data_IF_903046569444
#
_entry.id   IF_903046569444
#
_cell.length_a   1.000
_cell.length_b   1.000
_cell.length_c   1.000
_cell.angle_alpha   90.00
_cell.angle_beta   90.00
_cell.angle_gamma   90.00
#
_symmetry.space_group_name_H-M   'P 1'
#
loop_
_entity.id
_entity.type
_entity.pdbx_description
1 polymer ?
#
# COMPACT_ATOMS: atom_id res chain seq x y z
N UNK A 1 24.23 55.09 -2.82
CA UNK A 1 23.71 54.15 -3.56
C UNK A 1 24.18 52.58 -2.85
N UNK A 2 23.58 52.12 -2.22
CA UNK A 2 23.68 50.94 -0.96
C UNK A 2 23.39 50.39 -1.71
N UNK A 3 23.44 48.64 -2.03
CA UNK A 3 23.15 48.22 -3.22
C UNK A 3 22.65 46.45 -2.51
N UNK A 4 21.45 46.74 -2.40
CA UNK A 4 20.94 45.98 -1.24
C UNK A 4 21.02 44.44 -1.99
N UNK A 5 21.58 43.82 -0.70
CA UNK A 5 21.58 42.41 -1.18
C UNK A 5 20.73 41.85 -1.18
N UNK A 6 20.27 41.25 -2.37
CA UNK A 6 19.40 40.38 -2.48
C UNK A 6 19.23 38.78 -2.00
N UNK A 7 18.47 38.76 -0.65
CA UNK A 7 18.44 37.51 0.08
C UNK A 7 17.93 36.72 -0.48
N UNK A 8 18.04 36.02 -1.14
CA UNK A 8 17.95 34.43 -1.73
C UNK A 8 16.58 33.78 -0.62
N UNK A 9 15.50 33.43 -0.97
CA UNK A 9 14.75 33.20 -0.41
C UNK A 9 14.95 31.59 -0.71
N UNK A 10 15.63 30.56 0.59
CA UNK A 10 15.72 29.15 0.39
C UNK A 10 14.82 28.43 1.28
N UNK A 11 14.73 27.70 0.77
CA UNK A 11 14.26 26.49 2.05
C UNK A 11 15.25 25.08 1.98
N UNK A 12 14.89 24.20 3.39
CA UNK A 12 15.63 23.39 3.54
C UNK A 12 14.97 21.98 3.85
N UNK A 13 15.19 21.19 2.35
CA UNK A 13 14.71 20.35 2.70
C UNK A 13 15.48 18.61 3.43
N UNK A 14 14.50 17.89 4.04
CA UNK A 14 15.52 16.92 4.90
C UNK A 14 14.63 15.92 4.86
N UNK A 15 15.21 14.73 4.89
CA UNK A 15 14.92 13.01 4.75
C UNK A 15 15.42 12.38 5.45
N UNK A 16 15.17 11.76 6.55
CA UNK A 16 15.43 10.50 7.15
C UNK A 16 16.48 9.53 6.70
N UNK A 17 17.97 9.29 6.51
CA UNK A 17 18.36 8.31 5.59
C UNK A 17 18.35 6.84 6.16
N UNK A 18 17.93 6.15 5.46
CA UNK A 18 18.32 4.67 6.25
C UNK A 18 18.94 4.16 6.49
N UNK A 19 20.83 4.80 6.51
CA UNK A 19 21.86 4.68 7.38
C UNK A 19 21.57 5.35 9.12
N UNK A 20 20.44 6.35 9.33
CA UNK A 20 20.54 6.76 10.32
C UNK A 20 20.84 8.25 10.73
N UNK A 21 21.56 8.95 9.53
CA UNK A 21 21.85 9.90 8.71
C UNK A 21 21.01 10.68 8.15
N UNK A 22 20.94 11.90 8.92
CA UNK A 22 19.43 13.19 8.09
C UNK A 22 20.22 13.59 6.82
N UNK A 23 19.83 13.49 5.72
CA UNK A 23 20.44 14.07 4.72
C UNK A 23 19.27 15.50 4.06
N UNK A 24 20.43 16.46 4.19
CA UNK A 24 19.90 18.23 3.66
C UNK A 24 20.05 18.65 2.11
N UNK A 25 19.05 18.97 1.48
CA UNK A 25 19.16 19.71 0.57
C UNK A 25 18.68 21.93 0.46
N UNK A 26 19.89 22.70 0.71
CA UNK A 26 19.21 24.16 0.88
C UNK A 26 19.47 24.50 -0.74
N UNK A 27 18.00 24.62 -0.94
CA UNK A 27 17.67 25.43 -2.09
C UNK A 27 16.82 26.43 -2.41
N UNK A 28 16.84 27.40 -3.41
CA UNK A 28 15.77 28.58 -3.91
C UNK A 28 14.24 27.87 -3.38
N UNK A 29 13.47 28.30 -2.63
CA UNK A 29 12.14 28.93 -2.67
C UNK A 29 11.11 28.53 -3.61
N UNK A 30 10.52 27.52 -4.12
CA UNK A 30 10.21 26.63 -5.10
C UNK A 30 8.87 27.89 -5.30
N UNK A 31 8.30 27.53 -6.81
CA UNK A 31 7.24 28.63 -6.74
C UNK A 31 6.13 27.82 -6.54
N UNK A 32 5.75 26.53 -6.41
CA UNK A 32 4.98 25.72 -6.02
C UNK A 32 5.14 24.58 -5.26
N UNK A 33 3.72 23.85 -4.92
CA UNK A 33 3.89 22.62 -3.84
C UNK A 33 5.02 21.49 -5.05
N UNK A 34 4.28 21.59 -6.66
CA UNK A 34 4.87 20.32 -7.49
C UNK A 34 6.01 20.97 -7.74
N UNK A 35 6.74 21.88 -7.80
CA UNK A 35 8.00 22.18 -8.14
C UNK A 35 8.84 21.70 -7.22
N UNK A 36 8.63 22.18 -5.57
CA UNK A 36 9.08 21.48 -4.51
C UNK A 36 9.12 20.08 -4.93
N UNK A 37 7.90 19.34 -5.09
CA UNK A 37 8.52 18.18 -5.06
C UNK A 37 9.35 17.43 -6.10
N UNK A 38 9.06 17.88 -6.97
CA UNK A 38 10.18 17.60 -8.15
C UNK A 38 11.62 17.88 -7.86
N UNK A 39 11.81 18.80 -7.71
CA UNK A 39 13.21 19.38 -6.70
C UNK A 39 13.67 18.61 -5.76
N UNK A 40 12.88 18.03 -5.28
CA UNK A 40 13.07 17.27 -3.87
C UNK A 40 13.29 15.84 -4.35
N UNK A 41 12.46 15.06 -4.96
CA UNK A 41 12.41 13.58 -5.23
C UNK A 41 13.88 13.86 -6.68
N UNK A 42 14.19 15.19 -7.06
CA UNK A 42 15.91 15.05 -7.63
C UNK A 42 17.34 15.01 -7.04
N UNK A 43 16.71 15.64 -6.00
CA UNK A 43 18.06 15.50 -5.04
C UNK A 43 17.84 14.90 -3.99
N UNK A 44 17.04 14.25 -3.27
CA UNK A 44 16.98 13.34 -2.20
C UNK A 44 16.37 11.87 -2.79
N UNK A 45 15.42 11.78 -3.42
CA UNK A 45 14.73 10.49 -3.79
C UNK A 45 15.31 9.52 -3.68
N UNK A 46 16.99 8.83 -4.00
CA UNK A 46 17.49 8.03 -4.05
C UNK A 46 17.72 7.97 -2.78
N UNK A 47 17.58 8.56 -1.73
CA UNK A 47 17.43 8.30 -0.01
C UNK A 47 16.19 7.92 0.39
N UNK A 48 15.34 8.18 -0.14
CA UNK A 48 13.67 7.99 0.21
C UNK A 48 13.67 6.52 0.11
N UNK A 49 13.77 5.86 -1.18
CA UNK A 49 13.78 4.40 -1.51
C UNK A 49 14.41 4.21 -2.50
N UNK A 50 14.78 3.06 -3.71
CA UNK A 50 14.97 2.14 -4.39
C UNK A 50 14.66 1.24 -4.75
N UNK A 51 13.45 1.41 -6.02
CA UNK A 51 13.81 2.71 -7.00
C UNK A 51 13.01 3.97 -6.16
N UNK A 52 13.88 5.11 -7.21
CA UNK A 52 13.11 6.59 -6.19
C UNK A 52 11.78 6.71 -6.30
N UNK A 53 10.59 7.13 -5.52
CA UNK A 53 9.18 6.93 -5.63
C UNK A 53 8.73 7.76 -6.96
N UNK A 54 7.51 8.03 -7.23
CA UNK A 54 7.03 9.07 -7.94
C UNK A 54 6.70 9.92 -7.78
N UNK A 55 6.54 11.05 -8.06
CA UNK A 55 5.92 12.40 -7.60
C UNK A 55 4.20 12.30 -7.36
N UNK A 56 3.81 11.08 -7.51
CA UNK A 56 2.81 11.40 -6.86
C UNK A 56 2.41 9.94 -5.35
N UNK A 57 3.49 9.78 -4.91
CA UNK A 57 4.16 8.64 -3.86
C UNK A 57 4.55 9.22 -3.03
N UNK A 58 4.70 10.31 -2.97
CA UNK A 58 5.18 11.50 -1.95
C UNK A 58 4.70 12.32 -1.93
N UNK A 59 4.52 12.89 -0.28
CA UNK A 59 4.55 14.17 0.49
C UNK A 59 5.50 14.81 1.00
N UNK A 60 5.18 16.46 1.15
CA UNK A 60 5.70 17.52 1.77
C UNK A 60 5.04 17.25 3.49
N UNK A 61 6.04 17.77 4.54
CA UNK A 61 5.83 18.09 5.76
C UNK A 61 6.87 19.25 6.04
N UNK A 62 6.49 20.32 6.05
CA UNK A 62 7.01 21.37 7.21
C UNK A 62 7.17 20.88 8.92
N UNK A 63 8.48 21.42 9.47
CA UNK A 63 8.86 21.35 10.84
C UNK A 63 8.40 22.30 11.50
N UNK A 64 7.38 21.86 12.33
CA UNK A 64 6.80 23.01 13.08
C UNK A 64 6.87 22.54 14.77
N UNK A 65 6.19 23.59 15.54
CA UNK A 65 6.18 22.70 16.77
C UNK A 65 5.02 23.02 17.29
N UNK A 66 4.54 21.68 17.96
CA UNK A 66 3.61 21.73 18.65
C UNK A 66 3.09 22.79 20.53
N UNK A 67 1.82 22.39 20.45
CA UNK A 67 1.25 23.05 21.50
C UNK A 67 2.41 23.22 22.59
N UNK A 68 2.99 21.95 22.68
CA UNK A 68 3.92 21.13 23.53
C UNK A 68 5.44 21.89 23.57
N UNK A 69 5.12 22.72 22.63
CA UNK A 69 7.09 23.30 22.35
C UNK A 69 7.40 21.89 21.53
N UNK A 70 7.85 21.16 20.79
CA UNK A 70 8.05 19.66 20.24
C UNK A 70 7.85 19.54 18.71
N UNK A 71 9.05 19.90 18.53
CA UNK A 71 9.32 19.40 17.08
C UNK A 71 8.48 18.06 16.63
N UNK A 72 7.51 18.41 15.30
CA UNK A 72 6.82 17.78 14.52
C UNK A 72 6.99 18.02 13.01
N UNK A 73 6.79 16.68 12.50
CA UNK A 73 6.24 16.83 11.03
C UNK A 73 4.94 16.92 10.58
N UNK A 74 4.50 18.34 9.86
CA UNK A 74 3.33 18.33 9.87
C UNK A 74 2.78 18.39 8.43
N UNK A 75 1.71 17.76 8.67
CA UNK A 75 1.43 17.86 6.77
C UNK A 75 0.36 18.84 6.39
N UNK A 76 0.29 19.55 5.20
CA UNK A 76 -0.60 19.91 4.66
C UNK A 76 -1.30 20.31 3.29
N UNK A 77 -2.20 20.80 2.93
CA UNK A 77 -2.68 20.19 1.58
C UNK A 77 -1.55 21.47 0.41
N UNK A 78 -1.50 21.07 -0.75
CA UNK A 78 -0.97 21.44 -1.76
C UNK A 78 -1.07 22.62 -2.16
N UNK A 79 -2.42 23.35 -2.47
CA UNK A 79 -2.51 24.66 -2.08
C UNK A 79 -2.76 25.64 -1.00
N UNK A 80 -2.07 25.21 0.20
CA UNK A 80 -1.44 25.94 0.84
C UNK A 80 0.09 26.09 1.38
N UNK A 81 0.40 25.65 -0.31
CA UNK A 81 1.93 26.06 0.28
C UNK A 81 2.37 27.31 0.20
N UNK A 82 2.53 28.35 -0.33
CA UNK A 82 2.78 29.86 -0.35
C UNK A 82 2.32 30.27 1.25
N UNK A 83 1.28 29.90 2.11
CA UNK A 83 1.05 30.30 3.63
C UNK A 83 1.97 29.17 4.53
N UNK A 84 2.02 28.26 4.36
CA UNK A 84 3.08 27.48 4.77
C UNK A 84 3.90 26.72 5.02
N UNK A 85 4.52 28.07 3.80
CA UNK A 85 6.05 27.19 3.69
C UNK A 85 6.80 28.44 3.55
N UNK A 86 6.94 29.94 4.61
CA UNK A 86 7.65 30.74 4.59
C UNK A 86 9.21 30.60 3.99
N UNK A 87 9.92 31.56 3.15
CA UNK A 87 11.69 31.58 3.25
C UNK A 87 12.46 30.94 4.70
N UNK A 88 13.37 30.01 4.84
CA UNK A 88 13.58 29.32 5.93
C UNK A 88 13.27 28.06 6.36
N UNK A 89 11.93 27.88 6.19
CA UNK A 89 11.29 26.80 6.36
C UNK A 89 12.30 25.38 6.21
N UNK A 90 12.02 24.45 7.12
CA UNK A 90 12.53 22.93 6.93
C UNK A 90 11.35 22.04 6.41
N UNK A 91 11.67 21.16 5.35
CA UNK A 91 10.56 20.73 4.52
C UNK A 91 11.03 18.95 4.41
N UNK A 92 10.40 18.11 4.96
CA UNK A 92 10.74 16.59 5.11
C UNK A 92 9.78 16.15 3.90
N UNK A 93 10.82 15.11 3.05
CA UNK A 93 10.08 14.59 2.03
C UNK A 93 9.73 13.22 2.45
N UNK A 94 8.33 12.72 3.13
CA UNK A 94 8.39 11.37 2.95
C UNK A 94 7.05 10.84 2.14
N UNK A 95 7.27 9.74 1.77
CA UNK A 95 6.72 8.18 0.54
C UNK A 95 5.11 8.61 1.46
N UNK A 96 4.43 8.61 1.24
CA UNK A 96 2.61 8.44 0.91
C UNK A 96 2.31 7.01 1.89
N UNK A 97 3.26 6.34 0.93
CA UNK A 97 3.22 4.73 1.12
C UNK A 97 4.44 4.51 1.07
N UNK A 98 4.85 5.02 2.64
CA UNK A 98 5.75 4.28 3.23
C UNK A 98 5.50 3.04 3.41
N UNK A 99 6.51 1.75 2.21
CA UNK A 99 6.98 0.47 2.35
C UNK A 99 6.62 0.41 4.46
N UNK A 100 5.44 0.03 4.69
CA UNK A 100 5.32 0.13 6.51
C UNK A 100 6.44 -0.44 7.38
N UNK A 101 8.45 -0.57 6.52
CA UNK A 101 9.22 -1.46 6.93
C UNK A 101 9.92 -0.60 8.07
N UNK A 102 9.92 0.59 8.17
CA UNK A 102 10.48 1.34 9.62
C UNK A 102 10.01 1.66 10.89
N UNK A 103 8.57 1.51 11.02
CA UNK A 103 7.79 2.13 12.26
C UNK A 103 7.42 0.06 12.87
N UNK A 104 8.25 -0.36 13.82
CA UNK A 104 7.85 -1.41 14.47
C UNK A 104 6.98 -2.46 13.44
N UNK A 105 7.33 -3.65 13.09
CA UNK A 105 6.48 -4.61 11.76
C UNK A 105 5.30 -4.69 12.84
N UNK A 106 4.07 -4.18 11.65
CA UNK A 106 2.49 -4.36 12.50
C UNK A 106 2.55 -6.20 12.76
N UNK A 107 2.63 -6.42 14.30
CA UNK A 107 2.37 -7.85 14.76
C UNK A 107 1.39 -8.27 13.32
N UNK A 108 2.09 -9.27 12.15
CA UNK A 108 1.55 -9.89 11.82
C UNK A 108 0.18 -10.99 12.26
N UNK A 109 -0.97 -9.76 12.22
CA UNK A 109 -2.04 -10.89 12.91
C UNK A 109 -2.71 -11.94 12.07
N UNK A 110 -2.66 -13.17 12.63
CA UNK A 110 -3.40 -14.32 12.13
C UNK A 110 -4.57 -14.23 12.50
N UNK A 111 -5.92 -14.38 11.61
CA UNK A 111 -6.78 -14.59 11.56
C UNK A 111 -7.72 -15.24 10.04
N UNK A 112 -9.09 -15.37 9.75
CA UNK A 112 -9.32 -15.45 8.87
C UNK A 112 -9.59 -14.57 7.72
N UNK A 113 -9.42 -15.14 6.81
CA UNK A 113 -9.78 -14.15 5.60
C UNK A 113 -10.93 -14.70 4.23
N UNK A 114 -11.67 -13.94 3.79
CA UNK A 114 -12.81 -14.42 3.06
C UNK A 114 -12.27 -14.67 1.56
N UNK A 115 -12.57 -15.93 0.92
CA UNK A 115 -12.13 -15.93 -0.72
C UNK A 115 -13.35 -15.69 -1.34
N UNK A 116 -12.85 -14.82 -2.43
CA UNK A 116 -13.74 -14.49 -3.58
C UNK A 116 -13.07 -15.05 -4.88
N UNK A 117 -13.99 -16.09 -5.59
CA UNK A 117 -13.31 -16.61 -6.56
C UNK A 117 -14.01 -15.75 -7.96
N UNK A 118 -12.63 -15.60 -8.89
CA UNK A 118 -12.60 -15.22 -9.89
C UNK A 118 -13.37 -15.75 -11.34
N UNK A 119 -13.87 -16.19 -12.21
CA UNK A 119 -14.27 -16.16 -13.06
C UNK A 119 -13.79 -14.90 -14.37
N UNK A 120 -13.04 -14.88 -15.57
CA UNK A 120 -12.54 -14.63 -16.44
C UNK A 120 -13.82 -14.86 -17.50
N UNK A 121 -14.20 -14.06 -18.13
CA UNK A 121 -15.26 -14.38 -18.94
C UNK A 121 -14.65 -13.88 -20.83
N UNK A 122 -13.83 -13.20 -20.64
CA UNK A 122 -12.84 -12.76 -21.62
C UNK A 122 -13.03 -11.18 -21.85
N UNK A 123 -13.97 -10.19 -21.42
CA UNK A 123 -14.46 -8.83 -21.30
C UNK A 123 -14.70 -8.03 -19.73
N UNK A 124 -14.62 -9.64 -18.91
CA UNK A 124 -15.20 -8.87 -17.43
C UNK A 124 -14.55 -9.73 -16.73
N UNK A 125 -14.01 -9.50 -15.45
CA UNK A 125 -13.92 -10.89 -14.01
C UNK A 125 -15.23 -10.81 -13.34
N UNK A 126 -15.81 -11.84 -13.42
CA UNK A 126 -16.99 -11.62 -12.66
C UNK A 126 -16.19 -12.63 -11.11
N UNK A 127 -16.49 -11.65 -9.83
CA UNK A 127 -16.41 -12.09 -8.60
C UNK A 127 -17.72 -13.30 -7.89
N UNK A 128 -17.12 -14.11 -7.35
CA UNK A 128 -18.08 -15.00 -6.17
C UNK A 128 -18.39 -13.88 -5.11
N UNK A 129 -19.88 -13.78 -4.73
CA UNK A 129 -20.30 -12.68 -3.80
C UNK A 129 -19.05 -13.68 -2.19
N UNK A 130 -18.39 -12.83 -1.68
CA UNK A 130 -18.62 -13.48 0.17
C UNK A 130 -19.50 -13.51 0.25
N UNK A 131 -20.01 -14.47 1.16
CA UNK A 131 -21.06 -14.54 1.99
C UNK A 131 -21.00 -14.09 3.57
N UNK A 132 -21.45 -12.93 3.46
CA UNK A 132 -20.81 -12.27 4.43
C UNK A 132 -21.66 -12.62 5.73
N UNK A 133 -23.14 -12.91 5.59
CA UNK A 133 -23.77 -12.79 6.48
C UNK A 133 -24.47 -14.28 6.67
N UNK A 134 -23.86 -15.01 6.55
CA UNK A 134 -24.01 -16.81 6.43
C UNK A 134 -24.08 -17.16 8.27
N UNK A 135 -24.90 -17.94 8.55
CA UNK A 135 -25.22 -18.46 9.96
C UNK A 135 -23.76 -19.49 10.51
N UNK A 136 -23.77 -20.19 10.83
CA UNK A 136 -22.31 -20.73 11.48
C UNK A 136 -21.42 -22.13 10.95
N UNK A 137 -22.23 -22.14 9.40
CA UNK A 137 -21.48 -22.79 8.66
C UNK A 137 -21.31 -23.09 6.88
N UNK A 138 -21.03 -21.73 6.41
CA UNK A 138 -20.73 -21.64 5.09
C UNK A 138 -20.17 -20.21 4.90
N UNK A 139 -18.75 -20.33 5.82
CA UNK A 139 -17.61 -19.56 6.06
C UNK A 139 -16.47 -19.68 4.27
N UNK A 140 -16.75 -19.20 3.46
CA UNK A 140 -15.66 -18.99 2.80
C UNK A 140 -14.56 -18.94 2.99
N UNK A 141 -13.79 -19.56 4.16
CA UNK A 141 -12.74 -18.12 5.03
C UNK A 141 -11.49 -19.61 4.65
N UNK A 142 -10.05 -18.87 4.88
CA UNK A 142 -8.91 -19.82 4.80
C UNK A 142 -7.93 -18.79 6.16
N UNK A 143 -7.14 -19.23 6.84
CA UNK A 143 -6.27 -18.77 7.79
C UNK A 143 -5.48 -17.60 6.96
N UNK A 144 -5.29 -16.40 7.58
CA UNK A 144 -4.69 -15.51 6.65
C UNK A 144 -3.01 -15.78 6.18
N UNK A 145 -3.17 -16.11 5.23
CA UNK A 145 -1.55 -16.81 4.73
C UNK A 145 -0.87 -16.08 4.76
N UNK A 146 0.78 -16.34 5.31
CA UNK A 146 1.83 -15.28 6.01
C UNK A 146 2.94 -15.24 4.60
N UNK A 147 2.39 -15.88 3.50
CA UNK A 147 2.90 -16.30 2.06
C UNK A 147 2.07 -16.54 1.24
N UNK A 148 2.69 -16.10 -0.36
CA UNK A 148 1.98 -16.81 -1.49
C UNK A 148 2.14 -18.29 -1.43
N UNK A 149 3.03 -19.09 -1.11
CA UNK A 149 2.48 -20.24 -1.21
C UNK A 149 1.65 -20.93 0.03
N UNK A 150 1.99 -20.32 1.09
CA UNK A 150 0.70 -20.70 2.36
C UNK A 150 -0.52 -20.56 1.24
N UNK A 151 -0.69 -19.57 0.92
CA UNK A 151 -1.85 -19.19 0.72
C UNK A 151 -2.45 -20.09 -1.01
N UNK A 152 -1.76 -20.14 -1.45
CA UNK A 152 -1.74 -21.68 -2.48
C UNK A 152 -2.23 -22.73 -2.25
N UNK A 153 -1.60 -23.32 -0.79
CA UNK A 153 -1.98 -24.51 -0.03
C UNK A 153 -3.22 -24.69 0.57
N UNK A 154 -3.17 -23.57 0.94
CA UNK A 154 -4.60 -22.86 2.05
C UNK A 154 -6.12 -22.93 1.19
N UNK A 155 -5.75 -22.44 -0.34
CA UNK A 155 -6.46 -22.14 -1.30
C UNK A 155 -6.99 -23.97 -1.43
N UNK A 156 -5.96 -24.77 -2.71
CA UNK A 156 -6.26 -25.79 -2.44
C UNK A 156 -6.99 -26.54 -1.69
N UNK A 157 -6.71 -26.68 -0.88
CA UNK A 157 -6.71 -27.69 0.69
C UNK A 157 -8.77 -27.23 0.91
N UNK A 158 -9.11 -25.72 1.24
CA UNK A 158 -10.43 -25.43 0.73
C UNK A 158 -11.05 -25.91 0.27
N UNK A 159 -10.71 -25.87 -1.48
CA UNK A 159 -11.22 -26.43 -2.52
C UNK A 159 -11.79 -27.84 -2.49
N UNK A 160 -10.70 -28.49 -1.78
CA UNK A 160 -10.67 -30.38 -1.76
C UNK A 160 -11.70 -30.17 -1.06
N UNK A 161 -11.75 -29.56 0.37
CA UNK A 161 -12.53 -30.05 1.36
C UNK A 161 -13.99 -29.70 1.46
N UNK A 162 -14.63 -28.86 0.07
CA UNK A 162 -15.56 -28.38 -0.24
C UNK A 162 -16.34 -29.79 -1.47
N UNK A 163 -14.91 -30.57 -2.37
CA UNK A 163 -15.30 -31.38 -3.19
C UNK A 163 -15.32 -33.01 -2.36
N UNK A 164 -15.18 -33.08 -1.19
CA UNK A 164 -15.20 -34.35 -0.46
C UNK A 164 -16.84 -34.28 0.49
N UNK A 165 -17.69 -33.41 0.23
CA UNK A 165 -18.60 -32.80 0.89
C UNK A 165 -18.48 -33.22 2.34
N UNK A 166 -17.70 -32.14 3.29
CA UNK A 166 -17.68 -32.45 4.33
C UNK A 166 -18.58 -30.84 4.68
N UNK A 167 -19.64 -30.96 4.24
CA UNK A 167 -20.44 -30.52 5.17
C UNK A 167 -20.50 -29.13 4.13
N UNK A 168 -20.43 -28.70 3.42
CA UNK A 168 -19.66 -27.56 2.21
C UNK A 168 -20.34 -27.69 1.30
N UNK A 169 -21.15 -26.94 0.71
CA UNK A 169 -21.24 -26.80 -1.06
C UNK A 169 -20.54 -27.04 -1.98
N UNK A 170 -20.82 -27.59 -2.80
CA UNK A 170 -20.12 -28.09 -3.96
C UNK A 170 -19.22 -27.12 -4.58
N UNK A 171 -18.17 -27.02 -4.97
CA UNK A 171 -17.46 -26.33 -5.47
C UNK A 171 -18.19 -25.54 -7.08
N UNK A 172 -18.52 -24.23 -7.23
CA UNK A 172 -18.03 -24.10 -8.37
C UNK A 172 -17.49 -24.05 -9.23
N UNK A 173 -17.39 -24.24 -10.59
CA UNK A 173 -16.38 -24.02 -11.66
C UNK A 173 -15.41 -23.74 -11.40
N UNK A 174 -15.66 -21.92 -11.15
CA UNK A 174 -14.37 -21.17 -10.72
C UNK A 174 -13.63 -21.80 -9.52
N UNK A 175 -14.25 -22.20 -8.67
CA UNK A 175 -13.21 -23.03 -7.69
C UNK A 175 -12.72 -24.29 -7.91
N UNK A 176 -13.18 -24.94 -8.91
CA UNK A 176 -12.87 -26.63 -9.25
C UNK A 176 -11.58 -25.96 -10.45
N UNK A 177 -11.36 -24.75 -11.24
CA UNK A 177 -10.09 -24.92 -11.36
C UNK A 177 -9.16 -24.75 -10.97
N UNK A 178 -9.30 -24.28 -9.11
CA UNK A 178 -7.91 -24.06 -8.59
C UNK A 178 -7.09 -25.26 -8.40
N UNK A 179 -7.75 -26.45 -8.82
CA UNK A 179 -7.23 -28.08 -8.45
C UNK A 179 -6.61 -28.60 -10.11
N UNK A 180 -7.32 -27.56 -10.95
CA UNK A 180 -6.72 -28.30 -12.04
C UNK A 180 -4.89 -28.05 -12.68
N UNK A 181 -4.43 -29.54 -13.24
CA UNK A 181 -2.76 -29.17 -13.14
C UNK A 181 -2.50 -28.03 -14.37
N UNK A 182 -1.06 -27.50 -13.96
CA UNK A 182 -0.56 -26.37 -14.87
C UNK A 182 -1.73 -24.99 -14.66
N UNK A 183 -2.47 -25.01 -13.92
CA UNK A 183 -2.82 -23.55 -14.07
C UNK A 183 -1.67 -22.78 -13.11
N UNK A 184 -2.19 -21.36 -13.14
CA UNK A 184 -1.29 -20.68 -11.91
C UNK A 184 -2.78 -19.76 -11.44
N UNK A 185 -2.08 -19.83 -9.57
CA UNK A 185 -3.08 -18.93 -8.92
C UNK A 185 -2.65 -17.82 -8.78
N UNK A 186 -3.74 -16.61 -9.22
CA UNK A 186 -3.21 -15.21 -8.81
C UNK A 186 -4.19 -14.45 -7.90
N UNK A 187 -3.81 -13.53 -6.84
CA UNK A 187 -4.63 -13.55 -5.78
C UNK A 187 -4.96 -11.87 -6.06
N UNK A 188 -5.70 -11.25 -5.50
CA UNK A 188 -6.19 -9.94 -5.94
C UNK A 188 -6.69 -9.57 -4.55
N UNK A 189 -6.57 -8.56 -3.90
CA UNK A 189 -7.51 -7.67 -2.67
C UNK A 189 -8.51 -6.91 -3.10
N UNK A 190 -9.51 -6.90 -2.90
CA UNK A 190 -10.94 -5.82 -2.94
C UNK A 190 -10.63 -4.69 -2.12
N UNK A 191 -10.45 -3.73 -3.05
CA UNK A 191 -9.91 -2.36 -2.54
C UNK A 191 -11.83 -1.82 -2.78
N UNK A 192 -12.47 -1.73 -1.04
CA UNK A 192 -13.56 -0.52 -1.18
C UNK A 192 -13.45 1.09 -1.07
N UNK A 193 -13.32 1.88 -1.71
CA UNK A 193 -13.11 3.15 -1.82
C UNK A 193 -14.64 3.84 -0.92
N UNK A 194 -14.59 4.67 -0.14
CA UNK A 194 -15.50 5.58 0.57
C UNK A 194 -16.42 5.73 -0.56
N UNK A 195 -17.84 5.53 -0.82
CA UNK A 195 -18.30 5.83 -1.77
C UNK A 195 -18.21 5.58 -2.76
N UNK A 196 -17.55 5.00 -3.45
CA UNK A 196 -17.60 3.94 -4.57
C UNK A 196 -16.91 2.94 -5.23
N UNK A 197 -17.63 2.09 -6.30
CA UNK A 197 -17.83 0.36 -6.81
C UNK A 197 -16.48 -0.13 -5.84
N UNK A 198 -16.79 -1.31 -5.74
CA UNK A 198 -15.72 -2.32 -5.55
C UNK A 198 -14.49 -2.62 -6.46
N UNK A 199 -13.35 -2.48 -6.36
CA UNK A 199 -12.58 -2.24 -7.33
C UNK A 199 -11.57 -3.74 -6.81
N UNK A 200 -11.29 -4.58 -7.62
CA UNK A 200 -9.86 -5.42 -7.27
C UNK A 200 -8.48 -5.21 -7.82
N UNK A 201 -7.75 -5.30 -6.86
CA UNK A 201 -6.31 -5.21 -7.01
C UNK A 201 -5.48 -6.18 -7.32
N UNK A 202 -4.80 -6.34 -8.41
CA UNK A 202 -3.95 -7.75 -8.45
C UNK A 202 -3.03 -7.20 -7.17
N UNK A 203 -2.18 -8.71 -6.67
CA UNK A 203 -1.48 -8.55 -5.57
C UNK A 203 -0.06 -8.56 -6.45
N UNK A 204 0.85 -7.16 -6.10
CA UNK A 204 2.17 -7.05 -7.42
C UNK A 204 2.87 -8.34 -7.20
N UNK A 205 3.84 -8.31 -8.13
CA UNK A 205 4.89 -9.64 -8.66
C UNK A 205 5.53 -9.81 -7.51
N UNK A 206 6.41 -8.99 -7.04
CA UNK A 206 7.24 -9.52 -6.01
C UNK A 206 6.77 -9.54 -4.80
N UNK A 207 5.82 -9.51 -4.34
CA UNK A 207 4.68 -10.32 -2.95
C UNK A 207 4.55 -11.71 -3.51
N UNK A 208 4.57 -12.12 -4.49
CA UNK A 208 4.87 -13.75 -5.05
C UNK A 208 6.14 -14.26 -4.24
N UNK A 209 7.34 -13.75 -4.14
CA UNK A 209 8.21 -14.16 -3.68
C UNK A 209 8.72 -13.75 -2.36
N UNK A 210 8.66 -12.47 -2.14
CA UNK A 210 9.06 -11.63 -0.98
C UNK A 210 7.73 -11.68 0.24
N UNK A 211 7.79 -12.41 1.41
CA UNK A 211 7.09 -12.70 2.51
C UNK A 211 6.73 -11.49 3.19
N UNK A 212 7.59 -10.33 2.73
CA UNK A 212 7.05 -8.99 3.70
C UNK A 212 6.10 -8.17 3.06
N UNK A 213 6.58 -8.10 1.49
CA UNK A 213 5.58 -7.28 0.51
C UNK A 213 4.59 -8.43 0.49
N UNK A 214 4.26 -9.18 0.59
CA UNK A 214 2.83 -10.23 0.86
C UNK A 214 2.15 -10.05 1.64
N UNK A 215 3.14 -9.93 3.44
CA UNK A 215 2.36 -9.54 4.69
C UNK A 215 1.51 -8.51 4.74
N UNK A 216 2.35 -7.38 3.84
CA UNK A 216 1.90 -6.10 3.54
C UNK A 216 0.51 -5.66 2.28
N UNK A 217 0.67 -6.85 1.80
CA UNK A 217 -0.69 -6.60 0.97
C UNK A 217 -1.71 -7.70 1.12
N UNK A 218 -1.38 -8.76 1.71
CA UNK A 218 -2.75 -9.43 2.09
C UNK A 218 -3.60 -8.71 3.03
N UNK A 219 -5.02 -9.02 2.54
CA UNK A 219 -5.88 -8.82 3.66
C UNK A 219 -5.79 -8.96 5.22
N UNK A 220 -6.42 -7.71 5.75
CA UNK A 220 -5.95 -8.09 7.30
C UNK A 220 -7.32 -9.03 7.63
N UNK A 221 -7.34 -9.52 9.26
CA UNK A 221 -8.47 -10.58 9.35
C UNK A 221 -10.22 -9.54 8.51
N UNK A 222 -10.74 -10.88 8.58
CA UNK A 222 -12.23 -10.04 8.03
C UNK A 222 -12.07 -9.12 6.31
N UNK A 223 -10.62 -9.56 5.92
CA UNK A 223 -10.66 -8.78 4.60
C UNK A 223 -11.18 -9.77 3.10
N UNK A 224 -11.00 -9.55 2.23
CA UNK A 224 -11.34 -10.63 1.15
C UNK A 224 -10.36 -10.51 0.37
N UNK A 225 -9.69 -11.85 -0.07
CA UNK A 225 -8.47 -11.97 -0.88
C UNK A 225 -9.18 -13.18 -2.33
N UNK A 226 -9.24 -12.38 -3.16
CA UNK A 226 -9.45 -12.54 -4.44
C UNK A 226 -8.58 -13.59 -4.86
N UNK A 227 -9.15 -14.95 -5.82
CA UNK A 227 -8.10 -15.97 -6.28
C UNK A 227 -9.09 -15.79 -7.99
N UNK A 228 -7.64 -16.03 -8.60
CA UNK A 228 -8.09 -16.94 -10.19
C UNK A 228 -7.36 -17.44 -10.58
N UNK A 229 -7.55 -18.71 -11.03
CA UNK A 229 -7.10 -19.61 -11.42
C UNK A 229 -6.80 -19.68 -12.92
N UNK A 230 -5.72 -19.39 -13.88
CA UNK A 230 -5.20 -19.30 -14.83
C UNK A 230 -4.08 -19.99 -15.59
#
# INVERSE_FOLDING_TARGET
>A
MSTLSRRTLTVTYSIPGKDGDEHHAVIALPASYEQAVMTALRLLGKYVASPPPGVNDVLLKVRERDREGRWIWAAFDSWDWELMVPPGSEIGLFAKHLPRAMVSRPLFLRGPVFLAFGTNNGALITWSVPNRQGGAGSWNSITRPGSFSEAVESTKTFVKAKQGGHGLQAPSDAEARVLEPGKTLNFYVLFVQKNTAETWIQIPPDAVTDEESWKAVVPEPFGVLGVIAQ
#
